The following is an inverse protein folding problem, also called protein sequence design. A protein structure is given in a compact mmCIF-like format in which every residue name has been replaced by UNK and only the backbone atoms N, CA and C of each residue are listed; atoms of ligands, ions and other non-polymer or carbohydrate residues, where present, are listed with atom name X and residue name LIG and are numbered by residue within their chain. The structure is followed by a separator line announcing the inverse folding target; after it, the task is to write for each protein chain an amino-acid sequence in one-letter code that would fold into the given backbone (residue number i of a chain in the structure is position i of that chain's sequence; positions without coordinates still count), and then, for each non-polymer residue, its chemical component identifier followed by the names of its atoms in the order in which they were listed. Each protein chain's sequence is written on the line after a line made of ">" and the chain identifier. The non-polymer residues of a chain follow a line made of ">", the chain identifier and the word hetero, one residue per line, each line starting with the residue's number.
data_IF_286352291222
#
_entry.id   IF_286352291222
#
_cell.length_a   1.000
_cell.length_b   1.000
_cell.length_c   1.000
_cell.angle_alpha   90.00
_cell.angle_beta   90.00
_cell.angle_gamma   90.00
#
_symmetry.space_group_name_H-M   'P 1'
#
loop_
_entity.id
_entity.type
_entity.pdbx_description
1 polymer ?
#
# COMPACT_ATOMS: atom_id res chain seq x y z
N UNK A 1 -4.13 -23.96 78.94
CA UNK A 1 -3.80 -23.45 78.22
C UNK A 1 -3.42 -23.28 76.55
N UNK A 2 -3.92 -23.83 75.19
CA UNK A 2 -2.90 -24.13 74.55
C UNK A 2 -3.59 -23.14 73.28
N UNK A 3 -3.09 -22.40 72.94
CA UNK A 3 -3.57 -21.24 71.95
C UNK A 3 -2.99 -22.35 70.44
N UNK A 4 -3.68 -22.85 69.48
CA UNK A 4 -3.37 -22.56 68.29
C UNK A 4 -3.06 -21.58 66.86
N UNK A 5 -2.10 -21.21 66.86
CA UNK A 5 -1.68 -20.23 65.63
C UNK A 5 -2.28 -21.39 64.28
N UNK A 6 -2.55 -20.97 63.45
CA UNK A 6 -3.56 -21.06 62.78
C UNK A 6 -2.55 -20.21 61.37
N UNK A 7 -1.58 -20.53 61.03
CA UNK A 7 -0.92 -20.07 59.40
C UNK A 7 -1.53 -19.93 58.34
N UNK A 8 -2.45 -19.14 58.14
CA UNK A 8 -3.14 -19.10 56.66
C UNK A 8 -1.76 -18.60 55.27
N UNK A 9 -1.47 -19.79 54.87
CA UNK A 9 -0.83 -19.23 53.93
C UNK A 9 -1.58 -19.15 52.17
N UNK A 10 -1.46 -17.62 52.00
CA UNK A 10 -1.91 -17.28 50.89
C UNK A 10 -1.09 -17.14 50.04
N UNK A 11 -1.16 -17.97 48.78
CA UNK A 11 -0.28 -18.44 47.60
C UNK A 11 -0.85 -17.16 46.92
N UNK A 12 -0.35 -16.86 46.57
CA UNK A 12 -0.64 -15.31 45.39
C UNK A 12 -0.12 -15.93 44.07
N UNK A 13 -0.89 -16.71 42.93
CA UNK A 13 -0.57 -16.99 41.60
C UNK A 13 -1.06 -15.89 40.82
N UNK A 14 0.27 -15.42 40.54
CA UNK A 14 0.59 -14.43 39.24
C UNK A 14 0.57 -15.02 38.08
N UNK A 15 -0.57 -15.00 37.32
CA UNK A 15 -1.12 -15.35 36.08
C UNK A 15 -0.53 -14.28 35.35
N UNK A 16 1.13 -14.72 34.72
CA UNK A 16 1.52 -14.15 33.30
C UNK A 16 1.05 -14.01 32.31
N UNK A 17 -0.11 -12.72 32.09
CA UNK A 17 -0.62 -12.98 30.73
C UNK A 17 0.46 -12.85 30.01
N UNK A 18 1.31 -13.56 28.98
CA UNK A 18 2.06 -13.81 27.56
C UNK A 18 1.32 -12.95 26.52
N UNK A 19 1.25 -11.46 26.17
CA UNK A 19 0.77 -10.99 25.35
C UNK A 19 1.64 -11.31 24.19
N UNK A 20 0.90 -12.23 23.20
CA UNK A 20 1.68 -12.76 22.16
C UNK A 20 1.76 -11.20 21.07
N UNK A 21 2.61 -10.64 21.35
CA UNK A 21 2.76 -9.33 20.13
C UNK A 21 3.34 -10.28 18.68
N UNK A 22 2.17 -9.95 17.67
CA UNK A 22 2.80 -10.56 16.46
C UNK A 22 3.60 -9.38 15.92
N UNK A 23 5.35 -10.19 15.97
CA UNK A 23 6.09 -9.17 15.37
C UNK A 23 5.55 -8.97 13.87
N UNK A 24 5.30 -7.24 13.95
CA UNK A 24 4.92 -6.71 12.42
C UNK A 24 6.20 -7.63 11.34
N UNK A 25 5.92 -7.97 10.13
CA UNK A 25 7.10 -8.31 9.41
C UNK A 25 7.84 -6.78 8.82
N UNK A 26 9.27 -7.02 9.19
CA UNK A 26 10.06 -5.56 8.69
C UNK A 26 9.86 -5.22 7.54
N UNK A 27 9.43 -6.00 6.61
CA UNK A 27 9.11 -5.78 5.26
C UNK A 27 7.85 -4.62 4.73
N UNK A 28 7.19 -4.60 5.79
CA UNK A 28 5.54 -4.27 5.69
C UNK A 28 6.38 -2.65 5.98
N UNK A 29 6.85 -2.09 6.65
CA UNK A 29 7.57 -0.72 7.10
C UNK A 29 8.16 -0.15 5.50
N UNK A 30 8.72 -0.85 4.97
CA UNK A 30 9.43 -0.31 3.51
C UNK A 30 8.15 -0.66 2.45
N UNK A 31 7.62 -1.41 2.58
CA UNK A 31 6.90 -1.74 1.66
C UNK A 31 5.61 -0.08 1.62
N UNK A 32 5.19 -0.12 2.99
CA UNK A 32 4.56 1.55 3.13
C UNK A 32 5.22 2.72 2.81
N UNK A 33 6.82 2.15 3.57
CA UNK A 33 7.45 3.85 2.71
C UNK A 33 7.27 3.95 0.85
N UNK A 34 7.48 2.90 0.38
CA UNK A 34 7.52 2.73 -1.08
C UNK A 34 6.19 3.10 -1.94
N UNK A 35 4.93 2.56 -1.22
CA UNK A 35 3.53 3.03 -1.49
C UNK A 35 3.56 4.64 -1.43
N UNK A 36 3.92 4.58 -0.49
CA UNK A 36 4.30 6.41 0.06
C UNK A 36 4.45 7.18 -1.13
N UNK A 37 6.19 7.06 -1.31
CA UNK A 37 6.98 7.12 -2.72
C UNK A 37 6.19 7.19 -3.69
N UNK A 38 5.63 6.18 -4.20
CA UNK A 38 4.93 5.85 -5.72
C UNK A 38 3.98 6.90 -5.68
N UNK A 39 3.04 7.01 -4.96
CA UNK A 39 1.90 8.11 -4.67
C UNK A 39 2.38 9.65 -4.77
N UNK A 40 3.27 10.03 -3.77
CA UNK A 40 3.66 10.98 -4.06
C UNK A 40 4.52 11.63 -5.24
N UNK A 41 5.47 10.43 -5.63
CA UNK A 41 6.28 10.76 -7.22
C UNK A 41 4.83 10.93 -8.46
N UNK A 42 3.79 10.45 -8.69
CA UNK A 42 2.59 10.16 -9.52
C UNK A 42 1.89 11.81 -9.46
N UNK A 43 1.86 12.37 -7.84
CA UNK A 43 1.02 13.70 -7.61
C UNK A 43 1.89 14.46 -8.00
N UNK A 44 3.25 14.37 -7.90
CA UNK A 44 4.26 15.54 -8.41
C UNK A 44 5.19 15.80 -9.79
N UNK A 45 4.97 14.41 -10.43
CA UNK A 45 5.14 14.28 -11.91
C UNK A 45 6.23 13.53 -11.87
N UNK A 46 7.00 12.82 -10.86
CA UNK A 46 8.60 12.71 -10.90
C UNK A 46 8.58 11.31 -11.30
N UNK A 47 8.81 11.44 -13.00
CA UNK A 47 9.24 10.44 -13.73
C UNK A 47 10.34 9.69 -13.40
N UNK A 48 11.37 10.13 -12.78
CA UNK A 48 12.69 9.42 -12.93
C UNK A 48 12.55 8.55 -11.49
N UNK A 49 11.65 8.96 -10.41
CA UNK A 49 11.66 7.74 -9.31
C UNK A 49 10.91 7.00 -9.80
N UNK A 50 9.92 6.82 -10.52
CA UNK A 50 8.61 6.01 -11.00
C UNK A 50 9.11 4.87 -12.06
N UNK A 51 9.86 5.38 -12.69
CA UNK A 51 10.57 4.31 -14.04
C UNK A 51 11.48 3.84 -13.80
N UNK A 52 13.15 4.34 -13.08
CA UNK A 52 14.27 3.83 -12.71
C UNK A 52 13.87 2.91 -11.21
N UNK A 53 12.97 3.09 -9.89
CA UNK A 53 13.05 2.88 -8.87
C UNK A 53 11.86 1.62 -8.61
N UNK A 54 10.34 2.63 -9.31
CA UNK A 54 9.32 1.79 -8.36
C UNK A 54 8.45 0.79 -9.56
N UNK A 55 8.63 1.43 -10.71
CA UNK A 55 7.72 0.50 -11.79
C UNK A 55 8.92 -0.12 -12.63
N UNK A 56 8.37 -1.97 -12.37
CA UNK A 56 9.45 -2.66 -13.05
C UNK A 56 8.81 -2.84 -14.83
N UNK A 57 9.90 -2.43 -15.45
CA UNK A 57 9.69 -2.85 -16.88
C UNK A 57 8.90 -3.46 -17.28
N UNK A 58 8.43 -4.36 -16.85
CA UNK A 58 7.34 -5.69 -17.30
C UNK A 58 5.93 -5.38 -16.57
N UNK A 59 5.71 -4.03 -15.53
CA UNK A 59 4.72 -3.74 -15.07
C UNK A 59 3.51 -3.94 -16.20
N UNK A 60 2.66 -4.56 -15.69
CA UNK A 60 1.24 -4.59 -16.19
C UNK A 60 -0.20 -3.70 -15.32
N UNK A 61 -0.67 -3.06 -16.25
CA UNK A 61 -1.70 -2.35 -15.38
C UNK A 61 -3.40 -2.03 -15.85
N UNK A 62 -4.04 -3.20 -14.54
CA UNK A 62 -5.61 -3.05 -15.00
C UNK A 62 -5.96 -1.30 -14.80
N UNK A 63 -5.92 -0.85 -15.63
CA UNK A 63 -6.77 0.61 -15.43
C UNK A 63 -8.29 0.62 -14.76
N UNK A 64 -8.31 1.93 -14.43
CA UNK A 64 -10.08 1.93 -14.12
C UNK A 64 -10.54 2.38 -15.52
N UNK A 65 -10.35 2.46 -16.36
CA UNK A 65 -11.19 2.25 -18.08
C UNK A 65 -11.06 0.64 -18.48
N UNK A 66 -10.64 -0.07 -17.46
CA UNK A 66 -11.27 -1.52 -18.19
C UNK A 66 -9.93 -1.98 -18.68
N UNK A 67 -9.39 -1.43 -19.03
CA UNK A 67 -8.41 -1.41 -19.96
C UNK A 67 -6.79 -2.14 -19.45
N UNK A 68 -6.36 -3.45 -20.02
CA UNK A 68 -5.06 -3.87 -19.80
C UNK A 68 -3.79 -3.08 -20.70
N UNK A 69 -3.19 -1.82 -19.47
CA UNK A 69 -1.95 -1.25 -20.14
C UNK A 69 -0.93 -2.07 -19.96
N UNK A 70 0.56 -1.48 -20.63
CA UNK A 70 2.10 -1.68 -20.26
C UNK A 70 2.57 -0.38 -19.27
N UNK A 71 3.72 -1.06 -19.04
CA UNK A 71 4.71 0.12 -18.08
C UNK A 71 4.77 1.34 -19.50
N UNK A 72 5.24 1.32 -20.34
CA UNK A 72 5.26 2.36 -21.71
C UNK A 72 3.92 2.76 -21.74
N UNK A 73 2.81 2.26 -21.73
CA UNK A 73 1.32 3.08 -22.12
C UNK A 73 0.98 3.83 -20.66
N UNK A 74 1.68 3.14 -19.37
CA UNK A 74 1.71 4.39 -18.42
C UNK A 74 2.31 5.52 -18.13
N UNK A 75 4.14 5.01 -19.03
CA UNK A 75 4.80 6.15 -19.10
C UNK A 75 3.96 7.43 -19.88
N UNK A 76 3.68 7.01 -21.04
CA UNK A 76 2.72 7.75 -21.62
C UNK A 76 2.15 8.64 -21.22
N UNK A 77 1.56 7.85 -20.49
CA UNK A 77 -0.21 8.84 -20.21
C UNK A 77 1.11 10.14 -18.75
N UNK A 78 1.71 9.41 -17.78
CA UNK A 78 2.69 10.40 -17.33
C UNK A 78 3.00 11.58 -17.73
N UNK A 79 3.72 11.47 -18.86
CA UNK A 79 4.55 12.08 -19.94
C UNK A 79 4.29 13.26 -20.18
N UNK A 80 2.85 12.94 -21.08
CA UNK A 80 1.58 13.50 -21.68
C UNK A 80 0.70 14.51 -20.52
N UNK A 81 0.70 14.44 -19.37
CA UNK A 81 -0.18 14.64 -18.70
C UNK A 81 -1.34 14.33 -18.29
N UNK A 82 -1.47 13.28 -19.01
CA UNK A 82 -2.83 12.20 -18.89
C UNK A 82 -2.83 11.78 -17.51
N UNK A 83 -2.03 11.50 -16.91
CA UNK A 83 -1.95 11.43 -15.66
C UNK A 83 -1.20 12.03 -14.19
N UNK A 84 -2.12 12.67 -13.92
CA UNK A 84 -2.13 14.28 -13.43
C UNK A 84 -3.41 14.46 -12.39
N UNK A 85 -2.88 14.79 -10.97
CA UNK A 85 -3.96 15.06 -9.65
C UNK A 85 -3.73 15.99 -9.37
N UNK A 86 -4.82 16.82 -8.65
CA UNK A 86 -4.85 18.11 -8.04
C UNK A 86 -4.46 17.38 -6.60
N UNK A 87 -4.76 16.06 -6.52
CA UNK A 87 -4.40 15.70 -4.80
C UNK A 87 -4.85 14.50 -5.32
N UNK A 88 -3.81 13.08 -4.42
CA UNK A 88 -4.26 11.57 -4.05
C UNK A 88 -3.84 11.67 -2.73
N UNK A 89 -5.08 10.33 -2.37
CA UNK A 89 -4.42 9.79 -0.76
C UNK A 89 -4.62 8.60 -1.24
N UNK A 90 -4.19 7.66 -0.39
CA UNK A 90 -3.92 6.39 -0.62
C UNK A 90 -4.26 5.57 1.10
N UNK A 91 -4.71 4.59 1.12
CA UNK A 91 -5.02 4.05 2.54
C UNK A 91 -4.73 3.19 2.25
N UNK A 92 -3.94 2.04 3.02
CA UNK A 92 -3.28 0.74 2.33
C UNK A 92 -4.08 0.08 3.99
N UNK A 93 -5.11 -0.76 3.40
CA UNK A 93 -5.69 -1.88 4.23
C UNK A 93 -5.01 -3.57 4.80
N UNK A 94 -4.48 -3.49 3.66
CA UNK A 94 -3.68 -5.22 4.24
C UNK A 94 -2.64 -5.04 2.68
N UNK A 95 -1.72 -5.76 3.45
CA UNK A 95 -0.33 -6.24 2.77
C UNK A 95 -0.41 -7.45 3.63
N UNK A 96 0.04 -8.50 2.29
CA UNK A 96 0.39 -9.76 2.42
C UNK A 96 1.76 -10.17 1.77
N UNK A 97 2.40 -10.79 2.34
CA UNK A 97 3.66 -11.10 1.93
C UNK A 97 3.64 -13.42 1.72
N UNK A 98 4.23 -13.44 0.28
CA UNK A 98 4.38 -14.61 -0.16
C UNK A 98 5.65 -14.75 -1.02
N UNK A 99 6.88 -15.03 0.14
CA UNK A 99 8.28 -14.96 -0.14
C UNK A 99 8.58 -13.72 -1.08
N UNK A 100 8.74 -13.49 -1.62
CA UNK A 100 9.32 -12.33 -2.55
C UNK A 100 8.16 -11.35 -3.24
N UNK A 101 7.07 -11.85 -2.85
CA UNK A 101 5.79 -11.00 -3.76
C UNK A 101 5.43 -9.91 -2.23
N UNK A 102 5.18 -9.20 -2.70
CA UNK A 102 4.19 -8.49 -1.29
C UNK A 102 2.51 -8.20 -2.72
N UNK A 103 1.55 -7.93 -1.85
CA UNK A 103 0.21 -8.12 -2.31
C UNK A 103 -0.03 -6.57 -1.60
N UNK A 104 -0.39 -5.45 -1.82
CA UNK A 104 -0.83 -4.17 -1.02
C UNK A 104 -2.41 -4.20 -2.03
N UNK A 105 -3.42 -3.76 -0.78
CA UNK A 105 -4.62 -3.78 -1.15
C UNK A 105 -5.15 -2.35 -0.36
N UNK A 106 -6.20 -1.87 -0.78
CA UNK A 106 -6.92 -0.23 -0.24
C UNK A 106 -7.87 0.66 -0.84
N UNK A 107 -7.76 1.50 -0.48
CA UNK A 107 -8.59 2.71 -0.95
C UNK A 107 -7.89 3.54 -1.48
N UNK A 108 -8.47 4.44 -2.58
CA UNK A 108 -7.74 5.66 -3.04
C UNK A 108 -8.90 6.66 -3.32
N UNK A 109 -8.48 8.40 -2.72
CA UNK A 109 -8.97 9.22 -3.41
C UNK A 109 -8.12 10.23 -4.00
N UNK A 110 -8.95 10.22 -5.18
CA UNK A 110 -8.23 11.30 -6.25
C UNK A 110 -8.76 12.49 -6.99
N UNK A 111 -8.16 13.36 -6.85
CA UNK A 111 -8.36 14.46 -7.67
C UNK A 111 -8.09 14.43 -9.50
N UNK A 112 -8.33 14.07 -9.95
CA UNK A 112 -7.84 14.29 -11.41
C UNK A 112 -8.23 15.75 -12.13
N UNK A 113 -7.00 16.35 -12.54
CA UNK A 113 -6.94 17.73 -13.07
C UNK A 113 -7.06 17.47 -14.88
N UNK A 114 -6.62 18.66 -15.63
CA UNK A 114 -6.39 18.21 -16.97
C UNK A 114 -7.76 17.83 -18.49
N UNK A 115 -6.84 17.55 -18.67
CA UNK A 115 -7.88 16.54 -19.96
C UNK A 115 -8.33 15.12 -19.35
N UNK A 116 -8.16 14.55 -17.59
CA UNK A 116 -8.21 13.22 -17.60
C UNK A 116 -10.42 13.41 -17.46
N UNK A 117 -10.20 12.54 -18.00
CA UNK A 117 -12.11 11.77 -17.23
C UNK A 117 -12.14 12.39 -15.87
N UNK A 118 -13.24 12.61 -15.52
CA UNK A 118 -13.27 13.11 -14.18
C UNK A 118 -12.55 14.43 -13.59
N UNK A 119 -11.90 15.28 -14.02
CA UNK A 119 -11.38 16.54 -14.12
C UNK A 119 -12.04 17.04 -13.17
N UNK A 120 -11.48 17.50 -12.32
CA UNK A 120 -12.51 18.40 -10.99
C UNK A 120 -13.09 17.85 -9.76
N UNK A 121 -13.21 16.45 -10.05
CA UNK A 121 -13.99 15.50 -9.50
C UNK A 121 -13.31 15.44 -8.51
N UNK A 122 -13.92 14.39 -7.48
CA UNK A 122 -13.17 13.38 -6.21
C UNK A 122 -13.90 12.09 -6.75
N UNK A 123 -12.77 11.19 -6.81
CA UNK A 123 -13.00 9.73 -7.55
C UNK A 123 -12.51 8.80 -6.49
N UNK A 124 -13.50 8.40 -5.95
CA UNK A 124 -12.47 6.91 -5.16
C UNK A 124 -12.87 5.70 -5.57
N UNK A 125 -11.47 5.20 -5.59
CA UNK A 125 -11.10 3.95 -6.53
C UNK A 125 -10.93 3.02 -5.30
N UNK A 126 -10.59 1.92 -5.83
CA UNK A 126 -10.13 0.48 -4.99
C UNK A 126 -8.95 0.30 -5.61
N UNK A 127 -7.10 -0.59 -5.00
CA UNK A 127 -6.27 -0.91 -5.53
C UNK A 127 -6.47 -2.13 -5.25
N UNK A 128 -5.18 -2.82 -6.40
CA UNK A 128 -4.20 -3.93 -5.66
C UNK A 128 -2.88 -3.41 -6.73
N UNK A 129 -1.99 -3.22 -5.61
CA UNK A 129 -0.27 -3.57 -6.67
C UNK A 129 0.43 -4.67 -5.89
N UNK A 130 0.96 -5.38 -6.61
CA UNK A 130 2.03 -6.32 -6.40
C UNK A 130 3.14 -6.09 -6.37
N UNK A 131 4.15 -6.35 -5.53
CA UNK A 131 5.40 -5.85 -5.28
C UNK A 131 6.11 -7.27 -5.61
N UNK A 132 7.15 -7.11 -6.31
CA UNK A 132 8.33 -8.37 -6.39
C UNK A 132 9.45 -7.37 -5.79
N UNK A 133 10.11 -7.94 -4.96
CA UNK A 133 11.77 -8.16 -4.70
C UNK A 133 12.42 -8.69 -5.38
N UNK A 134 13.21 -8.18 -6.13
CA UNK A 134 14.44 -8.90 -6.66
C UNK A 134 16.10 -8.11 -7.16
N UNK A 135 16.75 -8.28 -7.25
CA UNK A 135 18.29 -7.62 -7.44
C UNK A 135 18.48 -6.48 -5.88
N UNK A 136 17.89 -7.17 -4.69
CA UNK A 136 17.81 -6.08 -4.06
C UNK A 136 17.15 -5.25 -3.53
N UNK A 137 16.15 -5.31 -4.70
CA UNK A 137 14.94 -4.15 -4.49
C UNK A 137 13.46 -4.25 -4.79
N UNK A 138 12.18 -4.17 -4.15
CA UNK A 138 11.26 -3.61 -4.55
C UNK A 138 11.06 -3.00 -6.06
N UNK A 139 9.88 -3.91 -6.77
CA UNK A 139 9.10 -2.71 -7.75
C UNK A 139 7.87 -3.27 -7.92
N UNK A 140 6.95 -2.28 -8.09
CA UNK A 140 5.64 -2.80 -8.84
C UNK A 140 5.80 -3.42 -10.12
N UNK A 141 5.52 -4.95 -10.12
CA UNK A 141 4.94 -5.94 -11.50
C UNK A 141 3.45 -5.69 -11.89
N UNK A 142 2.66 -5.65 -11.12
CA UNK A 142 1.20 -5.58 -11.44
C UNK A 142 0.51 -4.66 -10.79
N UNK A 143 -0.02 -3.94 -11.10
CA UNK A 143 -1.16 -2.46 -10.33
C UNK A 143 -2.61 -3.03 -11.43
N UNK A 144 -3.88 -3.01 -10.24
CA UNK A 144 -5.28 -2.91 -10.63
C UNK A 144 -5.56 -1.36 -10.04
N UNK A 145 -6.33 -0.62 -10.51
CA UNK A 145 -7.42 0.78 -9.65
C UNK A 145 -8.69 0.51 -10.67
N UNK A 146 -9.95 -0.19 -9.20
CA UNK A 146 -11.19 0.64 -9.86
C UNK A 146 -12.21 1.62 -9.53
N UNK A 147 -12.43 2.55 -9.94
CA UNK A 147 -13.45 3.45 -9.76
C UNK A 147 -14.68 2.57 -9.33
N UNK A 148 -14.56 3.06 -7.93
CA UNK A 148 -16.17 2.82 -7.10
C UNK A 148 -17.52 4.24 -6.59
N UNK A 149 -16.27 4.95 -7.13
CA UNK A 149 -17.26 6.46 -6.98
C UNK A 149 -16.65 7.85 -7.61
N UNK A 150 -18.02 8.36 -8.12
CA UNK A 150 -17.68 9.62 -8.83
C UNK A 150 -18.61 10.85 -7.73
N UNK A 151 -17.80 11.86 -7.32
CA UNK A 151 -18.35 13.07 -6.82
C UNK A 151 -17.82 14.62 -7.49
#
# INVERSE_FOLDING_TARGET
>A
MKQFYTLLTISLCLTITTSIVLAQDPREAEIKRLENLERESVLKGDSAVLFDKIWSPDMVVNTPANVVGTVEGTKAHLRSGNLNYISFERNIEKITFNDNVAIVMGGEIIKPQGHQVNAGKTVSRRFTNVWLYKNNSWSIIARQATIIKVE
#
